data_IF_828319660080
#
_entry.id   IF_828319660080
#
_cell.length_a   1.000
_cell.length_b   1.000
_cell.length_c   1.000
_cell.angle_alpha   90.00
_cell.angle_beta   90.00
_cell.angle_gamma   90.00
#
_symmetry.space_group_name_H-M   'P 1'
#
loop_
_entity.id
_entity.type
_entity.pdbx_description
1 polymer ?
#
# COMPACT_ATOMS: atom_id res chain seq x y z
N UNK A 1 20.00 0.58 -7.39
CA UNK A 1 18.53 1.15 -6.50
C UNK A 1 17.59 0.85 -6.59
N UNK A 2 16.15 1.20 -6.24
CA UNK A 2 14.81 0.80 -6.33
C UNK A 2 14.52 0.78 -7.63
N UNK A 3 14.42 1.46 -8.47
CA UNK A 3 14.22 1.93 -9.73
C UNK A 3 14.33 0.83 -10.45
N UNK A 4 15.82 0.93 -10.19
CA UNK A 4 16.41 -0.95 -11.11
C UNK A 4 16.13 -1.87 -10.66
N UNK A 5 15.74 -2.26 -9.49
CA UNK A 5 15.30 -3.25 -8.93
C UNK A 5 13.32 -3.60 -9.71
N UNK A 6 12.85 -2.26 -9.33
CA UNK A 6 11.83 -2.23 -10.29
C UNK A 6 11.82 -2.89 -12.06
N UNK A 7 12.40 -2.26 -12.13
CA UNK A 7 12.64 -2.41 -13.96
C UNK A 7 13.21 -3.79 -14.41
N UNK A 8 13.63 -4.71 -13.52
CA UNK A 8 13.95 -5.72 -13.29
C UNK A 8 12.58 -6.66 -13.21
N UNK A 9 11.22 -6.12 -13.01
CA UNK A 9 10.31 -6.96 -12.85
C UNK A 9 9.39 -7.19 -14.27
N UNK A 10 9.16 -8.69 -14.14
CA UNK A 10 8.39 -9.52 -15.49
C UNK A 10 6.73 -9.73 -15.16
N UNK A 11 6.24 -9.47 -15.79
CA UNK A 11 4.59 -9.69 -15.89
C UNK A 11 4.39 -10.72 -16.74
N UNK A 12 2.87 -11.23 -16.62
CA UNK A 12 2.37 -12.43 -17.31
C UNK A 12 1.30 -11.74 -18.50
N UNK A 13 0.52 -12.93 -19.09
CA UNK A 13 -0.74 -12.54 -19.52
C UNK A 13 -1.77 -12.00 -19.14
N UNK A 14 -1.71 -12.00 -17.55
CA UNK A 14 -2.85 -11.89 -17.02
C UNK A 14 -3.18 -10.08 -17.21
N UNK A 15 -4.21 -9.30 -16.07
CA UNK A 15 -4.33 -7.88 -15.74
C UNK A 15 -3.10 -7.47 -15.23
N UNK A 16 -3.10 -7.90 -13.57
CA UNK A 16 -1.67 -7.96 -12.85
C UNK A 16 -0.57 -8.30 -13.59
N UNK A 17 -0.42 -8.81 -14.39
CA UNK A 17 1.34 -9.27 -15.41
C UNK A 17 1.39 -8.04 -16.42
N UNK A 18 0.51 -7.77 -16.95
CA UNK A 18 0.38 -6.28 -17.88
C UNK A 18 0.42 -4.96 -17.35
N UNK A 19 0.13 -5.14 -16.17
CA UNK A 19 0.22 -3.57 -14.68
C UNK A 19 1.55 -3.68 -14.38
N UNK A 20 2.04 -4.66 -13.88
CA UNK A 20 3.46 -5.02 -13.41
C UNK A 20 4.54 -4.58 -14.47
N UNK A 21 3.98 -5.41 -15.96
CA UNK A 21 5.07 -5.18 -16.91
C UNK A 21 5.33 -3.26 -17.39
N UNK A 22 3.99 -2.91 -17.55
CA UNK A 22 4.03 -1.40 -17.30
C UNK A 22 4.25 -0.55 -16.66
N UNK A 23 4.76 -1.22 -15.19
CA UNK A 23 5.20 -0.43 -14.29
C UNK A 23 6.94 0.08 -14.21
N UNK A 24 7.51 -1.83 -15.25
CA UNK A 24 8.37 -1.99 -15.17
C UNK A 24 9.18 -1.30 -16.23
N UNK A 25 8.67 -1.29 -17.38
CA UNK A 25 8.25 -0.42 -18.54
C UNK A 25 8.90 1.28 -18.03
N UNK A 26 7.90 1.76 -17.42
CA UNK A 26 8.04 2.98 -16.69
C UNK A 26 9.08 3.37 -15.65
N UNK A 27 9.59 2.33 -15.15
CA UNK A 27 10.95 2.48 -14.04
C UNK A 27 11.83 2.79 -14.88
N UNK A 28 12.27 1.87 -16.28
CA UNK A 28 13.26 2.26 -16.87
C UNK A 28 13.21 3.77 -18.04
N UNK A 29 12.17 4.00 -17.61
CA UNK A 29 12.55 5.55 -18.48
C UNK A 29 12.64 6.58 -17.16
N UNK A 30 12.01 6.18 -15.97
CA UNK A 30 12.17 7.28 -14.97
C UNK A 30 13.56 7.37 -14.59
N UNK A 31 13.90 9.18 -13.78
CA UNK A 31 14.57 9.35 -13.50
C UNK A 31 14.73 9.59 -12.07
N UNK A 32 15.66 9.06 -10.92
CA UNK A 32 15.33 9.36 -9.71
C UNK A 32 14.55 10.35 -9.17
N UNK A 33 15.19 11.34 -9.34
CA UNK A 33 14.83 13.10 -9.09
C UNK A 33 13.54 13.52 -9.60
N UNK A 34 13.28 13.10 -10.86
CA UNK A 34 11.39 13.08 -11.79
C UNK A 34 10.22 12.25 -10.18
N UNK A 35 10.98 11.40 -10.30
CA UNK A 35 9.77 10.24 -9.20
C UNK A 35 9.74 11.01 -7.74
N UNK A 36 10.76 11.19 -6.94
CA UNK A 36 10.54 12.00 -5.93
C UNK A 36 9.75 13.45 -6.49
N UNK A 37 9.90 14.64 -7.50
CA UNK A 37 9.00 15.47 -7.26
C UNK A 37 7.46 15.02 -7.71
N UNK A 38 7.68 13.95 -7.90
CA UNK A 38 5.82 13.52 -8.54
C UNK A 38 5.62 12.81 -7.14
N UNK A 39 6.09 12.31 -6.50
CA UNK A 39 5.60 11.66 -5.09
C UNK A 39 5.53 13.26 -4.18
N UNK A 40 6.29 14.29 -4.54
CA UNK A 40 6.12 15.38 -3.50
C UNK A 40 4.93 15.97 -4.07
N UNK A 41 4.70 15.98 -5.24
CA UNK A 41 2.99 16.58 -5.48
C UNK A 41 2.29 15.50 -4.96
N UNK A 42 2.35 14.40 -5.13
CA UNK A 42 1.23 13.44 -4.68
C UNK A 42 1.27 13.59 -3.20
N UNK A 43 1.83 13.23 -2.64
CA UNK A 43 2.00 12.79 -0.94
C UNK A 43 1.97 14.12 -0.16
N UNK A 44 2.92 14.77 -0.64
CA UNK A 44 3.31 16.01 0.01
C UNK A 44 2.55 17.02 0.26
N UNK A 45 2.89 17.91 -0.79
CA UNK A 45 2.11 18.93 -1.44
C UNK A 45 2.42 20.20 0.21
N UNK A 46 2.32 21.65 -0.29
CA UNK A 46 2.43 22.81 0.29
C UNK A 46 0.46 23.11 0.78
N UNK A 47 0.25 21.91 2.38
CA UNK A 47 -1.12 22.17 2.81
C UNK A 47 -1.33 20.65 2.96
N UNK A 48 -1.75 20.11 1.22
CA UNK A 48 -2.40 18.81 1.05
C UNK A 48 -1.77 18.25 -0.06
N UNK A 49 -1.31 16.99 0.01
CA UNK A 49 -0.77 16.08 -1.37
C UNK A 49 -2.23 15.81 -1.75
N UNK A 50 -2.48 15.61 -3.22
CA UNK A 50 -3.01 15.23 -4.41
C UNK A 50 -4.13 13.92 -3.58
N UNK A 51 -3.36 12.94 -2.42
CA UNK A 51 -3.64 12.12 -1.94
C UNK A 51 -3.26 11.91 -0.72
N UNK A 52 -3.87 11.75 -0.02
CA UNK A 52 -3.90 11.27 1.70
C UNK A 52 -4.10 9.63 1.95
N UNK A 53 -2.71 9.14 1.79
CA UNK A 53 -2.65 7.90 1.68
C UNK A 53 -2.52 6.87 2.94
N UNK A 54 -3.89 7.26 3.89
CA UNK A 54 -4.30 7.23 5.59
C UNK A 54 -5.67 6.13 5.10
N UNK A 55 -5.35 5.06 6.32
CA UNK A 55 -6.90 4.80 6.22
C UNK A 55 -7.69 5.13 7.29
N UNK A 56 -7.27 6.17 8.15
CA UNK A 56 -8.47 6.75 8.56
C UNK A 56 -9.13 8.48 8.00
N UNK A 57 -8.06 8.71 7.17
CA UNK A 57 -8.78 9.50 5.50
C UNK A 57 -9.71 8.90 4.85
N UNK A 58 -9.55 8.04 4.61
CA UNK A 58 -10.58 7.32 3.81
C UNK A 58 -11.23 6.49 4.22
N UNK A 59 -11.48 5.94 5.16
CA UNK A 59 -12.97 5.72 6.10
C UNK A 59 -13.47 6.73 6.92
N UNK A 60 -13.37 8.14 7.42
CA UNK A 60 -13.72 9.00 8.42
C UNK A 60 -13.66 10.52 7.74
N UNK A 61 -12.86 10.80 6.71
CA UNK A 61 -12.30 12.16 6.20
C UNK A 61 -11.46 12.98 6.79
N UNK A 62 -10.98 12.29 8.32
CA UNK A 62 -10.16 12.85 9.26
C UNK A 62 -8.84 11.79 9.51
N UNK A 63 -7.70 12.80 9.66
CA UNK A 63 -6.84 12.06 9.82
C UNK A 63 -6.72 11.25 11.58
N UNK A 64 -5.77 10.59 11.97
CA UNK A 64 -5.74 9.75 13.13
C UNK A 64 -7.06 9.81 13.93
N UNK A 65 -7.54 9.16 13.22
CA UNK A 65 -9.36 8.97 13.93
C UNK A 65 -9.08 7.39 14.28
N UNK A 66 -10.63 6.70 15.26
CA UNK A 66 -10.97 5.47 15.35
C UNK A 66 -9.78 4.19 14.36
N UNK A 67 -9.68 4.38 13.12
CA UNK A 67 -9.08 3.18 12.18
C UNK A 67 -7.47 2.99 12.93
N UNK A 68 -6.76 4.08 13.18
CA UNK A 68 -5.66 4.63 13.73
C UNK A 68 -5.31 3.89 14.79
N UNK A 69 -6.45 4.22 15.86
CA UNK A 69 -6.81 3.75 17.69
C UNK A 69 -6.72 2.12 17.00
N UNK A 70 -7.10 1.74 16.53
CA UNK A 70 -7.43 -0.40 16.45
C UNK A 70 -6.61 -0.34 15.50
N UNK A 71 -6.02 0.14 14.48
CA UNK A 71 -4.16 -0.36 14.37
C UNK A 71 -3.61 -0.39 15.19
N UNK A 72 -3.72 0.52 16.23
CA UNK A 72 -2.26 0.30 17.51
C UNK A 72 -2.75 -0.77 18.25
N UNK A 73 -4.03 -0.88 18.61
CA UNK A 73 -3.89 -2.24 19.46
C UNK A 73 -3.95 -2.84 18.78
N UNK A 74 -3.86 -3.27 17.87
CA UNK A 74 -3.81 -5.04 17.29
C UNK A 74 -2.44 -4.79 16.77
N UNK A 75 -1.41 -3.70 17.19
CA UNK A 75 0.23 -3.64 16.46
C UNK A 75 0.19 -4.10 18.27
N UNK A 76 0.19 -3.07 19.15
CA UNK A 76 0.34 -3.50 20.59
C UNK A 76 0.40 -5.29 20.92
N UNK A 77 -0.66 -5.57 20.54
CA UNK A 77 -0.70 -6.97 20.90
C UNK A 77 -0.14 -7.97 20.41
N UNK A 78 0.77 -7.62 19.33
CA UNK A 78 1.62 -8.48 18.36
C UNK A 78 3.46 -8.07 18.48
N UNK A 79 2.91 -6.82 19.19
CA UNK A 79 4.57 -6.35 19.56
C UNK A 79 5.23 -5.60 18.93
N UNK A 80 4.50 -5.07 17.99
CA UNK A 80 4.59 -3.86 17.04
C UNK A 80 4.63 -2.79 17.48
N UNK A 81 5.80 -1.93 16.90
CA UNK A 81 5.64 -0.07 17.43
C UNK A 81 6.21 0.28 16.50
N UNK A 82 6.09 1.35 16.13
CA UNK A 82 6.51 2.74 15.12
C UNK A 82 7.90 2.88 15.51
N UNK A 83 8.49 3.27 14.95
CA UNK A 83 9.94 3.64 15.14
C UNK A 83 9.78 4.96 15.17
N UNK A 84 10.66 5.43 16.22
CA UNK A 84 10.80 6.77 17.02
C UNK A 84 11.44 8.16 15.74
N UNK A 85 11.77 7.38 14.97
CA UNK A 85 12.52 8.16 14.23
C UNK A 85 11.12 8.23 12.96
N UNK A 86 9.99 7.85 13.01
CA UNK A 86 9.18 8.02 11.40
C UNK A 86 7.59 8.89 12.40
N UNK A 87 7.17 9.88 11.73
CA UNK A 87 6.49 10.84 12.46
C UNK A 87 4.87 10.89 11.91
N UNK A 88 5.14 10.26 11.02
CA UNK A 88 3.71 9.69 9.78
C UNK A 88 2.38 8.60 10.82
N UNK A 89 1.70 8.57 10.57
CA UNK A 89 0.70 7.87 11.37
C UNK A 89 0.81 6.19 10.53
N UNK A 90 0.85 5.45 11.56
CA UNK A 90 1.01 4.27 11.34
C UNK A 90 0.00 3.28 10.40
N UNK A 91 -1.34 4.05 9.88
CA UNK A 91 -2.12 3.95 8.99
C UNK A 91 -2.13 4.51 7.40
N UNK A 92 -0.57 4.36 7.34
CA UNK A 92 -0.05 5.03 5.64
C UNK A 92 -0.35 3.60 4.84
N UNK A 93 -1.12 3.65 3.70
CA UNK A 93 -0.63 2.27 2.67
C UNK A 93 0.73 1.58 2.91
N UNK A 94 1.72 2.29 2.93
CA UNK A 94 2.76 2.03 2.93
C UNK A 94 3.28 1.60 4.26
N UNK A 95 3.03 1.73 5.18
CA UNK A 95 3.37 1.02 6.62
C UNK A 95 2.35 -0.37 6.81
N UNK A 96 1.29 -0.35 6.12
CA UNK A 96 0.48 -1.29 6.64
C UNK A 96 1.18 -2.58 5.68
N UNK A 97 0.88 -2.38 4.55
CA UNK A 97 2.07 -2.92 3.47
C UNK A 97 2.97 -3.69 3.71
N UNK A 98 3.62 -2.73 4.39
CA UNK A 98 5.09 -3.60 4.88
C UNK A 98 5.08 -4.13 6.74
N UNK A 99 3.88 -4.30 6.82
CA UNK A 99 3.63 -4.77 8.21
C UNK A 99 3.07 -6.25 8.32
N UNK A 100 2.15 -6.02 6.78
CA UNK A 100 1.76 -6.96 6.41
C UNK A 100 2.72 -8.22 6.04
N UNK A 101 3.37 -7.66 5.16
CA UNK A 101 4.77 -8.65 4.34
C UNK A 101 5.56 -9.07 5.42
N UNK A 102 5.76 -8.10 6.27
CA UNK A 102 6.21 -8.97 7.83
C UNK A 102 5.79 -9.44 8.54
N UNK A 103 4.70 -9.49 8.38
CA UNK A 103 3.53 -10.57 9.07
C UNK A 103 3.38 -11.78 8.32
N UNK A 104 3.68 -12.13 7.61
CA UNK A 104 3.72 -12.81 6.34
C UNK A 104 4.83 -13.91 6.40
N UNK A 105 6.07 -13.04 6.72
CA UNK A 105 7.72 -13.56 6.87
C UNK A 105 8.13 -13.55 7.93
N UNK A 106 7.03 -13.63 8.94
CA UNK A 106 7.72 -13.77 10.41
C UNK A 106 9.11 -12.96 11.02
N UNK A 107 9.01 -11.51 10.75
CA UNK A 107 10.17 -10.49 11.02
C UNK A 107 10.05 -10.19 12.31
N UNK A 108 8.85 -10.30 12.91
CA UNK A 108 8.42 -9.70 14.21
C UNK A 108 8.37 -10.93 14.92
N UNK A 109 8.29 -12.18 14.80
CA UNK A 109 7.69 -13.13 15.41
C UNK A 109 7.28 -14.41 14.32
N UNK A 110 6.34 -15.32 14.84
CA UNK A 110 6.24 -16.37 14.00
C UNK A 110 5.50 -16.27 12.58
N UNK A 111 5.59 -16.53 11.54
CA UNK A 111 4.70 -16.32 10.45
C UNK A 111 3.44 -16.36 10.70
N UNK A 112 2.69 -15.68 10.22
CA UNK A 112 0.87 -15.19 10.51
C UNK A 112 0.66 -16.38 10.02
N UNK A 113 -0.20 -17.06 10.45
CA UNK A 113 -1.26 -17.91 10.01
C UNK A 113 -2.49 -17.77 9.08
N UNK A 114 -2.95 -18.07 7.96
CA UNK A 114 -4.04 -17.55 6.93
C UNK A 114 -4.87 -16.58 7.22
N UNK A 115 -5.53 -17.17 8.84
CA UNK A 115 -6.53 -16.50 9.50
C UNK A 115 -6.26 -15.03 9.73
N UNK A 116 -4.66 -14.69 10.65
CA UNK A 116 -4.55 -13.94 10.89
C UNK A 116 -3.76 -12.65 10.04
N UNK A 117 -3.40 -13.53 8.77
CA UNK A 117 -3.30 -12.21 8.08
C UNK A 117 -4.71 -11.94 7.51
N UNK A 118 -5.58 -12.93 7.07
CA UNK A 118 -7.09 -12.47 6.82
C UNK A 118 -7.39 -11.21 7.68
N UNK A 119 -7.27 -11.44 9.26
CA UNK A 119 -8.34 -10.52 10.15
C UNK A 119 -7.19 -9.47 9.74
N UNK A 120 -6.08 -9.53 9.54
CA UNK A 120 -5.28 -8.09 9.45
C UNK A 120 -5.48 -7.28 8.43
N UNK A 121 -5.84 -8.16 6.83
CA UNK A 121 -6.35 -7.39 5.56
C UNK A 121 -7.38 -7.29 5.91
N UNK A 122 -8.18 -7.70 5.76
CA UNK A 122 -10.01 -7.41 6.41
C UNK A 122 -10.37 -6.23 7.28
N UNK A 123 -9.52 -6.16 8.46
CA UNK A 123 -9.82 -5.14 9.29
C UNK A 123 -8.89 -3.59 8.90
N UNK A 124 -7.60 -3.92 8.39
CA UNK A 124 -6.66 -2.42 8.22
C UNK A 124 -6.35 -2.25 7.02
N UNK A 125 -6.79 -2.90 5.91
CA UNK A 125 -6.50 -2.69 4.40
C UNK A 125 -7.71 -2.33 3.45
N UNK A 126 -7.87 -3.66 3.19
CA UNK A 126 -9.27 -4.05 2.44
C UNK A 126 -10.23 -3.19 2.18
N UNK A 127 -10.61 -2.57 3.52
CA UNK A 127 -11.85 -1.48 3.78
C UNK A 127 -12.01 -0.38 2.78
N UNK A 128 -10.55 -0.16 2.29
CA UNK A 128 -9.74 1.45 1.58
C UNK A 128 -8.91 1.19 0.62
N UNK A 129 -7.80 0.28 0.72
CA UNK A 129 -6.81 0.19 -0.32
C UNK A 129 -7.02 0.10 -1.85
N UNK A 130 -8.57 -0.66 -1.83
CA UNK A 130 -8.22 -0.17 -3.08
C UNK A 130 -9.01 0.99 -4.10
N UNK A 131 -9.87 1.83 -2.76
CA UNK A 131 -9.93 3.17 -2.97
C UNK A 131 -8.82 4.05 -3.45
N UNK A 132 -8.04 3.52 -2.87
CA UNK A 132 -6.60 4.62 -2.51
C UNK A 132 -5.91 4.01 -3.78
N UNK A 133 -5.69 2.77 -4.62
CA UNK A 133 -5.08 2.71 -6.12
C UNK A 133 -5.79 2.90 -6.80
N UNK A 134 -7.01 2.93 -6.88
CA UNK A 134 -7.96 3.67 -8.33
C UNK A 134 -7.82 4.96 -8.14
N UNK A 135 -8.03 6.06 -6.78
CA UNK A 135 -7.44 7.70 -6.90
C UNK A 135 -5.75 7.51 -7.45
N UNK A 136 -4.77 6.75 -6.91
CA UNK A 136 -3.44 6.72 -7.15
C UNK A 136 -3.37 6.14 -8.95
N UNK A 137 -3.62 5.80 -9.91
CA UNK A 137 -4.56 5.64 -10.88
C UNK A 137 -4.77 6.65 -11.88
N UNK A 138 -5.74 7.69 -11.37
CA UNK A 138 -6.21 8.18 -11.83
C UNK A 138 -5.61 10.05 -11.48
N UNK A 139 -4.90 9.75 -10.59
CA UNK A 139 -4.33 11.32 -9.85
C UNK A 139 -3.85 12.03 -11.19
N UNK A 140 -3.71 13.05 -11.08
CA UNK A 140 -3.53 13.96 -12.47
C UNK A 140 -2.10 14.61 -12.34
N UNK A 141 -1.38 14.20 -11.11
CA UNK A 141 -0.10 13.91 -11.21
C UNK A 141 1.05 12.49 -11.16
N UNK A 142 -0.12 11.84 -11.58
CA UNK A 142 0.31 10.46 -11.26
C UNK A 142 0.81 10.26 -12.95
N UNK A 143 2.40 10.14 -13.16
CA UNK A 143 3.06 9.24 -14.36
C UNK A 143 3.48 8.03 -13.67
N UNK A 144 4.55 7.90 -13.00
CA UNK A 144 4.96 6.83 -12.71
C UNK A 144 4.52 6.02 -11.60
N UNK A 145 3.39 6.64 -10.77
CA UNK A 145 2.79 5.77 -9.82
C UNK A 145 1.66 5.11 -10.11
N UNK A 146 0.98 6.19 -11.56
CA UNK A 146 -0.18 5.31 -12.24
C UNK A 146 -0.18 4.15 -12.64
N UNK A 147 0.68 3.56 -13.08
CA UNK A 147 0.86 2.05 -13.06
C UNK A 147 0.86 1.44 -11.78
N UNK A 148 2.05 2.17 -10.22
CA UNK A 148 1.30 1.63 -9.17
C UNK A 148 -0.16 1.60 -8.46
N UNK A 149 -0.68 2.35 -9.01
CA UNK A 149 -1.79 2.42 -8.78
C UNK A 149 -2.84 1.25 -9.95
N UNK A 150 -2.59 0.86 -10.15
CA UNK A 150 -3.33 -0.59 -11.68
C UNK A 150 -2.75 -1.69 -10.75
N UNK A 151 -1.48 -2.02 -10.41
CA UNK A 151 -1.16 -2.89 -9.86
C UNK A 151 -1.04 -3.06 -8.29
N UNK A 152 -2.06 -2.08 -7.81
CA UNK A 152 -2.09 -2.43 -6.82
C UNK A 152 -3.66 -2.49 -6.16
N UNK A 153 -4.63 -1.89 -7.24
CA UNK A 153 -5.68 -2.16 -7.57
C UNK A 153 -6.25 -3.35 -7.82
N UNK A 154 -5.68 -4.11 -9.21
CA UNK A 154 -5.59 -5.79 -9.42
C UNK A 154 -5.25 -6.75 -7.97
N UNK A 155 -4.31 -6.25 -7.04
CA UNK A 155 -3.39 -7.14 -6.14
C UNK A 155 -4.81 -7.22 -5.33
N UNK A 156 -5.17 -5.88 -4.65
CA UNK A 156 -6.22 -5.81 -3.89
C UNK A 156 -7.57 -6.39 -4.29
N UNK A 157 -7.93 -6.95 -5.71
CA UNK A 157 -9.11 -7.00 -6.03
C UNK A 157 -8.46 -9.44 -5.73
N UNK A 158 -7.75 -9.30 -6.02
CA UNK A 158 -7.54 -11.13 -5.82
C UNK A 158 -7.29 -11.57 -4.46
N UNK A 159 -6.66 -10.12 -3.78
CA UNK A 159 -6.29 -10.55 -2.39
C UNK A 159 -7.85 -11.01 -1.63
N UNK A 160 -8.68 -9.81 -2.16
CA UNK A 160 -10.03 -10.19 -1.15
C UNK A 160 -11.01 -11.25 -1.79
N UNK A 161 -10.54 -11.42 -3.22
CA UNK A 161 -11.51 -13.05 -3.80
C UNK A 161 -10.83 -13.99 -2.57
N UNK A 162 -9.35 -14.43 -2.63
CA UNK A 162 -8.66 -15.27 -2.42
C UNK A 162 -9.11 -15.76 -0.72
N UNK A 163 -9.17 -14.00 0.07
CA UNK A 163 -9.56 -14.07 1.71
C UNK A 163 -11.10 -14.68 1.95
N UNK A 164 -11.98 -14.32 0.81
CA UNK A 164 -13.19 -14.84 0.26
C UNK A 164 -13.42 -16.19 0.55
N UNK A 165 -12.73 -16.68 -0.69
CA UNK A 165 -12.54 -18.53 -0.88
C UNK A 165 -12.16 -19.42 -0.09
N UNK A 166 -11.35 -18.83 1.15
CA UNK A 166 -10.42 -19.28 2.13
C UNK A 166 -11.32 -19.46 3.46
N UNK A 167 -12.47 -18.68 3.26
CA UNK A 167 -13.74 -19.12 4.41
C UNK A 167 -14.60 -20.64 3.95
N UNK A 168 -14.21 -21.09 2.97
CA UNK A 168 -14.76 -22.49 2.82
C UNK A 168 -14.23 -23.45 3.39
#
# INVERSE_FOLDING_TARGET
>A
MLLDQTAALQGDESELGQAVSALSKMAKLSKPKAVESEFNRLFIGLGRGELLPFASYYLTGFLNEKPLALLRQDMSARGLARSETVFEPEDSIASLMEMMGAMIVGRFGPPADLAQQKAFFGRHIGPWAGHFYADLEGAKNSVFYAPVGTVGRHFMAIEAEAFRMSAG
#
